data_IF_531864132656
#
_entry.id   IF_531864132656
#
_cell.length_a   1.000
_cell.length_b   1.000
_cell.length_c   1.000
_cell.angle_alpha   90.00
_cell.angle_beta   90.00
_cell.angle_gamma   90.00
#
_symmetry.space_group_name_H-M   'P 1'
#
loop_
_entity.id
_entity.type
_entity.pdbx_description
1 polymer ?
#
# COMPACT_ATOMS: atom_id res chain seq x y z
N UNK A 1 -7.35 15.89 3.11
CA UNK A 1 -6.97 15.86 4.15
C UNK A 1 -6.68 14.37 4.46
N UNK A 2 -5.27 14.10 4.47
CA UNK A 2 -4.92 13.09 4.44
C UNK A 2 -5.12 12.07 5.93
N UNK A 3 -5.87 10.94 5.42
CA UNK A 3 -6.44 10.28 6.92
C UNK A 3 -5.11 9.94 7.14
N UNK A 4 -5.47 10.21 8.99
CA UNK A 4 -4.25 9.26 9.72
C UNK A 4 -4.28 7.96 10.28
N UNK A 5 -3.66 6.84 9.47
CA UNK A 5 -4.12 5.43 9.85
C UNK A 5 -4.29 4.98 11.02
N UNK A 6 -2.99 5.95 12.12
CA UNK A 6 -3.08 5.66 13.37
C UNK A 6 -4.49 5.81 14.20
N UNK A 7 -5.08 7.12 13.78
CA UNK A 7 -6.10 7.43 14.62
C UNK A 7 -6.98 6.87 13.91
N UNK A 8 -7.21 5.95 12.94
CA UNK A 8 -8.46 5.24 12.45
C UNK A 8 -8.24 4.37 13.25
N UNK A 9 -7.08 3.44 13.83
CA UNK A 9 -6.46 2.33 14.42
C UNK A 9 -6.94 2.51 15.78
N UNK A 10 -7.53 3.83 16.80
CA UNK A 10 -7.83 4.15 18.13
C UNK A 10 -9.20 4.30 18.17
N UNK A 11 -10.15 4.02 16.78
CA UNK A 11 -11.39 4.18 16.96
C UNK A 11 -12.12 3.14 17.80
N UNK A 12 -12.92 3.22 18.82
CA UNK A 12 -13.85 2.46 19.78
C UNK A 12 -14.85 1.13 18.75
N UNK A 13 -14.49 1.40 17.14
CA UNK A 13 -15.03 0.19 16.81
C UNK A 13 -13.82 -0.63 16.29
N UNK A 14 -14.81 -2.04 15.49
CA UNK A 14 -14.06 -2.75 14.48
C UNK A 14 -13.32 -2.88 13.44
N UNK A 15 -12.24 -2.02 13.05
CA UNK A 15 -11.71 -1.24 11.93
C UNK A 15 -11.37 -2.60 11.17
N UNK A 16 -11.75 -2.76 10.20
CA UNK A 16 -11.30 -4.19 8.70
C UNK A 16 -10.52 -3.19 7.74
N UNK A 17 -9.72 -4.44 7.77
CA UNK A 17 -8.46 -4.04 7.31
C UNK A 17 -8.10 -5.19 5.89
N UNK A 18 -7.67 -5.14 5.23
CA UNK A 18 -6.71 -5.80 3.80
C UNK A 18 -5.59 -5.99 3.71
N UNK A 19 -5.38 -7.40 4.25
CA UNK A 19 -4.11 -7.93 4.44
C UNK A 19 -3.21 -7.61 3.32
N UNK A 20 -2.18 -7.77 2.90
CA UNK A 20 -1.24 -7.55 1.78
C UNK A 20 -1.42 -8.95 1.45
N UNK A 21 -1.50 -8.95 -0.21
CA UNK A 21 -1.91 -10.32 -0.52
C UNK A 21 -1.02 -10.37 -1.94
N UNK A 22 0.22 -10.95 -2.24
CA UNK A 22 0.91 -10.89 -3.50
C UNK A 22 -0.01 -10.98 -4.60
N UNK A 23 0.06 -10.69 -5.57
CA UNK A 23 -0.83 -10.46 -6.70
C UNK A 23 -2.22 -9.95 -6.29
N UNK A 24 -2.97 -10.21 -5.20
CA UNK A 24 -4.15 -9.93 -5.36
C UNK A 24 -4.79 -8.61 -4.80
N UNK A 25 -4.35 -8.25 -3.92
CA UNK A 25 -4.35 -6.77 -3.29
C UNK A 25 -3.62 -5.45 -4.01
N UNK A 26 -3.81 -5.27 -5.32
CA UNK A 26 -3.49 -4.33 -6.09
C UNK A 26 -4.99 -3.70 -6.16
N UNK A 27 -4.67 -2.67 -6.75
CA UNK A 27 -5.65 -1.20 -6.83
C UNK A 27 -7.06 -1.52 -7.03
N UNK A 28 -7.62 -2.57 -8.34
CA UNK A 28 -8.30 -3.22 -8.44
C UNK A 28 -8.98 -3.83 -7.45
N UNK A 29 -8.67 -4.67 -6.58
CA UNK A 29 -9.42 -5.31 -5.21
C UNK A 29 -9.45 -4.48 -4.19
N UNK A 30 -8.45 -3.66 -4.14
CA UNK A 30 -8.69 -2.68 -2.80
C UNK A 30 -9.87 -1.75 -3.45
N UNK A 31 -9.99 -0.90 -4.25
CA UNK A 31 -11.52 -0.60 -4.91
C UNK A 31 -12.43 -1.29 -4.35
N UNK A 32 -12.41 -2.72 -4.88
CA UNK A 32 -13.62 -3.53 -4.45
C UNK A 32 -13.91 -3.55 -2.96
N UNK A 33 -13.09 -3.75 -2.08
CA UNK A 33 -12.88 -4.11 -1.15
C UNK A 33 -13.31 -3.14 -0.19
N UNK A 34 -13.20 -1.58 -0.48
CA UNK A 34 -13.53 -0.80 -0.12
C UNK A 34 -15.31 -0.43 -0.04
N UNK A 35 -15.50 -0.67 -1.62
CA UNK A 35 -16.84 -0.28 -1.83
C UNK A 35 -17.78 -1.42 -0.35
N UNK A 36 -16.86 -2.48 -0.15
CA UNK A 36 -17.74 -3.81 0.95
C UNK A 36 -17.04 -3.36 2.77
N UNK A 37 -16.65 -1.87 2.51
CA UNK A 37 -16.42 -1.16 3.74
C UNK A 37 -15.17 -2.00 4.58
N UNK A 38 -13.83 -2.16 3.81
CA UNK A 38 -12.66 -1.79 4.24
C UNK A 38 -12.52 -0.36 4.45
N UNK A 39 -12.06 -0.60 5.81
CA UNK A 39 -11.33 0.83 6.00
C UNK A 39 -9.46 1.26 5.43
N UNK A 40 -8.47 -0.03 6.00
CA UNK A 40 -7.57 0.22 5.70
C UNK A 40 -7.22 -0.66 4.84
N UNK A 41 -6.49 -0.28 3.93
CA UNK A 41 -5.94 -1.48 2.62
C UNK A 41 -4.15 -1.66 2.49
N UNK A 42 -3.82 -2.44 2.13
CA UNK A 42 -2.57 -2.80 1.99
C UNK A 42 -2.52 -3.08 0.47
N UNK A 43 -0.80 -2.68 0.24
CA UNK A 43 -0.74 -3.37 -1.39
C UNK A 43 0.02 -4.66 -1.29
N UNK A 44 -0.13 -5.34 -2.13
CA UNK A 44 0.90 -6.77 -2.32
C UNK A 44 2.35 -6.29 -1.35
N UNK A 45 3.02 -7.28 -0.96
CA UNK A 45 4.04 -7.02 -0.60
C UNK A 45 5.10 -6.75 -2.00
N UNK A 46 5.81 -5.50 -1.94
CA UNK A 46 6.92 -4.94 -3.33
C UNK A 46 7.90 -5.42 -2.59
N UNK A 47 8.65 -6.01 -3.98
CA UNK A 47 10.55 -6.27 -3.62
C UNK A 47 11.19 -4.62 -3.95
N UNK A 48 11.34 -4.18 -2.88
CA UNK A 48 12.13 -3.06 -3.14
C UNK A 48 13.28 -2.52 -3.66
N UNK A 49 14.12 -4.14 -4.09
CA UNK A 49 15.56 -4.23 -5.30
C UNK A 49 15.00 -3.62 -6.23
N UNK A 50 13.74 -4.24 -6.65
CA UNK A 50 13.05 -4.28 -8.25
C UNK A 50 12.33 -3.00 -8.38
N UNK A 51 11.73 -2.53 -7.42
CA UNK A 51 11.62 -1.02 -7.49
C UNK A 51 12.02 0.42 -7.72
N UNK A 52 12.90 0.07 -7.22
CA UNK A 52 13.50 1.34 -7.03
C UNK A 52 14.46 1.11 -8.64
N UNK A 53 15.30 -0.57 -8.71
CA UNK A 53 16.47 -0.65 -10.26
C UNK A 53 15.80 -0.46 -11.72
N UNK A 54 13.79 -0.75 -11.66
CA UNK A 54 13.24 -0.62 -12.79
C UNK A 54 12.04 -0.54 -12.97
N UNK A 55 11.87 0.96 -13.52
CA UNK A 55 10.44 1.68 -13.51
C UNK A 55 9.02 0.50 -14.22
N UNK A 56 9.80 -0.48 -15.09
CA UNK A 56 8.61 -1.57 -15.21
C UNK A 56 7.98 -2.37 -14.32
N UNK A 57 9.13 -2.46 -13.03
CA UNK A 57 8.74 -3.51 -12.52
C UNK A 57 7.99 -2.26 -11.64
N UNK A 58 8.33 -1.64 -11.16
CA UNK A 58 7.52 -0.19 -9.99
C UNK A 58 5.94 0.15 -10.44
N UNK A 59 5.93 0.42 -12.01
CA UNK A 59 4.39 0.44 -12.52
C UNK A 59 3.77 -1.13 -12.54
N UNK A 60 4.18 -1.52 -12.37
CA UNK A 60 3.57 -3.23 -12.34
C UNK A 60 2.98 -3.96 -11.00
N UNK A 61 3.97 -3.37 -10.25
CA UNK A 61 3.63 -3.47 -8.58
C UNK A 61 3.23 -2.55 -7.78
N UNK A 62 2.78 -1.31 -8.28
CA UNK A 62 2.33 -0.31 -7.73
C UNK A 62 1.40 0.53 -8.61
N UNK A 63 0.32 0.97 -8.41
CA UNK A 63 -0.64 1.93 -9.15
C UNK A 63 -1.68 2.10 -8.00
N UNK A 64 -1.90 3.41 -7.91
CA UNK A 64 -2.84 3.93 -7.14
C UNK A 64 -3.99 5.00 -7.61
N UNK A 65 -4.84 6.17 -6.91
CA UNK A 65 -5.50 6.81 -8.08
C UNK A 65 -6.23 7.30 -6.28
N UNK A 66 -6.91 8.41 -6.91
CA UNK A 66 -7.01 9.56 -4.91
C UNK A 66 -7.95 9.36 -4.27
N UNK A 67 -8.84 8.02 -4.39
CA UNK A 67 -9.99 7.55 -4.01
C UNK A 67 -8.99 6.17 -2.94
N UNK A 68 -7.83 6.12 -3.15
CA UNK A 68 -7.36 4.49 -2.63
C UNK A 68 -6.29 5.15 -1.27
N UNK A 69 -7.47 5.53 -0.25
CA UNK A 69 -6.51 5.72 0.77
C UNK A 69 -7.52 5.82 1.63
N UNK A 70 -7.27 5.60 2.99
CA UNK A 70 -6.36 5.29 3.40
C UNK A 70 -5.50 3.82 3.00
N UNK A 71 -4.25 3.69 2.33
CA UNK A 71 -3.12 2.88 1.92
C UNK A 71 -1.99 2.64 2.62
N UNK A 72 -1.75 1.59 3.25
CA UNK A 72 -0.20 1.20 3.21
C UNK A 72 0.28 0.26 2.20
N UNK A 73 1.92 0.89 1.81
CA UNK A 73 2.41 0.12 1.20
C UNK A 73 3.15 -0.67 1.69
N UNK A 74 3.07 -1.96 1.65
CA UNK A 74 4.27 -2.77 1.93
C UNK A 74 5.76 -3.12 1.58
N UNK A 75 6.79 -3.25 1.66
CA UNK A 75 8.15 -3.45 1.11
C UNK A 75 8.45 -4.47 1.74
N UNK A 76 9.33 -5.34 0.71
CA UNK A 76 10.18 -6.44 1.38
C UNK A 76 11.55 -6.15 1.22
N UNK A 77 12.72 -5.54 1.47
CA UNK A 77 13.73 -4.69 1.49
C UNK A 77 14.61 -5.46 2.11
N UNK A 78 15.90 -5.93 1.54
CA UNK A 78 17.05 -6.34 2.33
C UNK A 78 18.46 -5.32 2.62
N UNK A 79 18.09 -4.39 2.09
CA UNK A 79 19.06 -3.27 2.39
C UNK A 79 18.28 -2.33 2.93
N UNK A 80 19.06 -1.06 3.66
CA UNK A 80 18.45 0.40 4.45
C UNK A 80 18.46 1.11 2.67
N UNK A 81 19.56 1.54 1.99
CA UNK A 81 19.27 2.20 1.12
C UNK A 81 17.80 1.53 0.12
N UNK A 82 17.75 0.34 -0.64
CA UNK A 82 16.57 -0.29 -0.69
C UNK A 82 15.12 0.59 -0.30
N UNK A 83 15.14 0.36 1.36
CA UNK A 83 13.86 0.32 2.14
C UNK A 83 13.22 1.60 1.45
N UNK A 84 14.57 3.01 2.21
CA UNK A 84 14.48 4.22 2.05
C UNK A 84 14.24 4.69 0.58
N UNK A 85 14.84 4.42 -0.46
CA UNK A 85 14.42 4.60 -1.53
C UNK A 85 13.35 4.82 -2.18
N UNK A 86 12.98 3.37 -2.15
CA UNK A 86 11.76 2.97 -2.16
C UNK A 86 10.49 3.32 -1.86
N UNK A 87 10.52 3.71 -0.93
CA UNK A 87 9.81 4.78 0.38
C UNK A 87 9.28 6.32 0.13
N UNK A 88 10.88 6.78 -0.29
CA UNK A 88 10.85 8.23 -0.96
C UNK A 88 10.13 8.24 -2.50
N UNK A 89 10.10 7.02 -3.35
CA UNK A 89 9.70 6.94 -4.51
C UNK A 89 8.00 6.54 -4.44
N UNK A 90 7.39 6.35 -3.13
CA UNK A 90 5.84 6.39 -2.82
C UNK A 90 5.02 7.02 -2.03
N UNK A 91 6.30 7.88 -2.02
CA UNK A 91 5.68 9.13 -0.74
C UNK A 91 4.55 9.75 -1.50
N UNK A 92 3.31 10.33 -1.39
CA UNK A 92 2.12 11.37 -1.53
C UNK A 92 2.91 12.77 -1.96
#
# INVERSE_FOLDING_TARGET
>A
MTTDVVEILKEPRMIKICAPMVRYSKLQFRTLVRRYGCDICFTPMILANSFVQSPKARHNEFTTHKEDQPLIVQFAAKTVNDFVDASEMVAP
#
